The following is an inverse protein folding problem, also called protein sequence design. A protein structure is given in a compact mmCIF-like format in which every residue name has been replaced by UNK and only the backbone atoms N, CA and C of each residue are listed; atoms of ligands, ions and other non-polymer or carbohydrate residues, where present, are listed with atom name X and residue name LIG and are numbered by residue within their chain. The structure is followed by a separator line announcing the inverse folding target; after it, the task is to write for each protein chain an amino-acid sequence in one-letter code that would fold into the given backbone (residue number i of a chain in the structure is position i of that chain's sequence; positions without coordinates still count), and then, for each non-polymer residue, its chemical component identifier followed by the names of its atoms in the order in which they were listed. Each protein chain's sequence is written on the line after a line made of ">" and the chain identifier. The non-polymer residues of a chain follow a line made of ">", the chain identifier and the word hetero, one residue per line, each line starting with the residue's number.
data_IF_117864792350
#
_entry.id   IF_117864792350
#
_cell.length_a   1.000
_cell.length_b   1.000
_cell.length_c   1.000
_cell.angle_alpha   90.00
_cell.angle_beta   90.00
_cell.angle_gamma   90.00
#
_symmetry.space_group_name_H-M   'P 1'
#
loop_
_entity.id
_entity.type
_entity.pdbx_description
1 polymer ?
#
# COMPACT_ATOMS: atom_id res chain seq x y z
N UNK A 1 9.06 -7.47 22.54
CA UNK A 1 7.90 -6.66 22.75
C UNK A 1 7.66 -6.12 21.45
N UNK A 2 7.27 -6.41 20.08
CA UNK A 2 6.34 -5.28 18.82
C UNK A 2 5.14 -5.67 19.50
N UNK A 3 4.37 -5.16 20.25
CA UNK A 3 2.92 -5.31 20.29
C UNK A 3 2.31 -4.02 19.73
N UNK A 4 3.06 -3.41 18.82
CA UNK A 4 2.45 -2.02 18.10
C UNK A 4 1.05 -2.38 17.12
N UNK A 5 -0.18 -2.64 18.13
CA UNK A 5 -1.28 -3.03 18.12
C UNK A 5 -1.64 -3.52 16.58
N UNK A 6 -2.07 -5.00 16.61
CA UNK A 6 -3.18 -5.58 15.35
C UNK A 6 -3.86 -4.39 14.74
N UNK A 7 -4.61 -3.28 15.22
CA UNK A 7 -5.04 -2.16 14.38
C UNK A 7 -4.18 -1.90 13.02
N UNK A 8 -3.00 -1.69 13.64
CA UNK A 8 -2.11 -1.08 12.03
C UNK A 8 -2.20 -2.30 10.95
N UNK A 9 -2.38 -3.26 10.92
CA UNK A 9 -2.42 -4.21 9.82
C UNK A 9 -3.86 -4.60 9.33
N UNK A 10 -5.12 -3.78 9.89
CA UNK A 10 -6.29 -4.00 9.10
C UNK A 10 -6.47 -3.57 7.66
N UNK A 11 -5.77 -2.38 7.39
CA UNK A 11 -5.41 -1.71 6.00
C UNK A 11 -4.71 -2.67 4.66
N UNK A 12 -3.61 -3.85 5.55
CA UNK A 12 -2.53 -4.45 4.93
C UNK A 12 -3.81 -5.45 5.12
N UNK A 13 -4.20 -6.29 5.92
CA UNK A 13 -5.44 -6.95 5.53
C UNK A 13 -6.38 -6.97 4.53
N UNK A 14 -7.32 -5.71 4.40
CA UNK A 14 -7.78 -5.58 3.96
C UNK A 14 -7.43 -5.48 1.82
N UNK A 15 -6.03 -4.93 2.09
CA UNK A 15 -5.54 -5.03 0.50
C UNK A 15 -4.68 -6.39 0.61
N UNK A 16 -5.21 -7.49 1.20
CA UNK A 16 -4.50 -8.73 1.28
C UNK A 16 -2.91 -9.30 0.73
N UNK A 17 -2.63 -8.21 1.40
CA UNK A 17 -0.52 -7.96 1.26
C UNK A 17 0.15 -8.76 2.28
N UNK A 18 -1.22 -9.14 3.44
CA UNK A 18 -0.51 -9.35 4.48
C UNK A 18 0.19 -11.57 4.20
N UNK A 19 1.28 -11.44 4.46
CA UNK A 19 1.85 -12.85 4.49
C UNK A 19 0.67 -13.80 5.25
N UNK A 20 0.69 -15.09 5.40
CA UNK A 20 0.34 -16.29 5.96
C UNK A 20 -0.28 -16.53 7.39
N UNK A 21 1.24 -15.93 7.74
CA UNK A 21 1.20 -16.54 9.57
C UNK A 21 0.38 -14.85 9.94
N UNK A 22 0.85 -14.08 9.15
CA UNK A 22 0.07 -12.67 9.81
C UNK A 22 -1.31 -12.48 9.74
N UNK A 23 -2.00 -12.79 8.07
CA UNK A 23 -3.06 -12.99 8.39
C UNK A 23 -3.73 -14.04 9.30
N UNK A 24 -3.25 -15.05 9.59
CA UNK A 24 -3.90 -16.16 11.30
C UNK A 24 -4.05 -15.43 12.13
N UNK A 25 -2.75 -14.80 12.26
CA UNK A 25 -3.21 -13.91 13.84
C UNK A 25 -3.92 -12.68 13.92
N UNK A 26 -4.38 -12.02 12.42
CA UNK A 26 -5.07 -10.80 12.43
C UNK A 26 -6.71 -11.43 12.25
N UNK A 27 -6.81 -12.89 12.04
CA UNK A 27 -7.82 -13.85 11.72
C UNK A 27 -8.46 -13.81 13.51
N UNK A 28 -7.85 -14.25 14.39
CA UNK A 28 -7.56 -14.33 15.57
C UNK A 28 -8.23 -12.98 16.40
N UNK A 29 -7.05 -11.86 16.38
CA UNK A 29 -7.96 -10.48 16.75
C UNK A 29 -9.06 -10.26 16.31
N UNK A 30 -9.62 -10.43 14.83
CA UNK A 30 -10.80 -9.97 14.58
C UNK A 30 -12.03 -10.31 15.06
N UNK A 31 -12.00 -11.89 15.92
CA UNK A 31 -12.80 -12.38 16.54
C UNK A 31 -12.81 -11.76 17.80
N UNK A 32 -11.93 -10.58 18.31
CA UNK A 32 -11.63 -10.39 20.06
C UNK A 32 -11.92 -8.64 19.86
N UNK A 33 -12.26 -7.91 18.64
CA UNK A 33 -11.81 -7.11 18.37
C UNK A 33 -12.84 -6.19 16.99
N UNK A 34 -13.72 -5.64 17.81
CA UNK A 34 -15.23 -4.68 16.83
C UNK A 34 -14.16 -3.84 16.24
N UNK A 35 -13.68 -3.20 16.63
CA UNK A 35 -13.10 -1.37 16.17
C UNK A 35 -12.33 -2.03 14.77
N UNK A 36 -11.61 -3.63 15.09
CA UNK A 36 -10.46 -3.99 13.39
C UNK A 36 -11.78 -4.37 12.53
N UNK A 37 -13.28 -5.20 13.17
CA UNK A 37 -13.88 -5.23 12.42
C UNK A 37 -15.00 -3.93 11.54
N UNK A 38 -15.07 -3.28 12.28
CA UNK A 38 -15.81 -1.74 11.77
C UNK A 38 -14.56 -1.19 10.78
N UNK A 39 -13.09 -1.13 10.95
CA UNK A 39 -12.13 -0.66 10.10
C UNK A 39 -12.06 -1.36 8.70
N UNK A 40 -12.23 -2.95 8.55
CA UNK A 40 -11.42 -3.42 7.43
C UNK A 40 -13.04 -3.61 6.91
N UNK A 41 -13.92 -3.47 7.83
CA UNK A 41 -15.27 -3.13 6.41
C UNK A 41 -15.47 -1.75 6.03
N UNK A 42 -15.06 -0.83 6.34
CA UNK A 42 -14.51 0.80 6.06
C UNK A 42 -13.35 1.05 4.83
N UNK A 43 -12.47 0.02 4.97
CA UNK A 43 -11.38 -0.12 3.79
C UNK A 43 -12.04 -1.03 2.71
N UNK A 44 -12.97 -1.74 2.67
CA UNK A 44 -13.46 -2.29 1.67
C UNK A 44 -13.96 -0.95 0.54
N UNK A 45 -14.92 -0.07 0.66
CA UNK A 45 -14.69 0.81 -0.30
C UNK A 45 -13.61 1.74 -0.97
N UNK A 46 -12.66 1.83 -0.11
CA UNK A 46 -11.12 2.63 -0.33
C UNK A 46 -10.09 0.94 -1.35
N UNK A 47 -10.27 -0.20 -0.95
CA UNK A 47 -9.46 -1.11 -1.94
C UNK A 47 -10.34 -0.72 -3.35
N UNK A 48 -11.63 -1.16 -3.07
CA UNK A 48 -12.41 -1.21 -4.91
C UNK A 48 -12.24 0.59 -5.60
N UNK A 49 -11.61 1.20 -5.18
CA UNK A 49 -11.13 2.86 -5.62
C UNK A 49 -10.00 2.26 -5.77
N UNK A 50 -9.50 2.02 -5.38
CA UNK A 50 -7.92 1.67 -5.61
C UNK A 50 -7.58 0.56 -6.59
N UNK A 51 -8.21 -0.52 -6.70
CA UNK A 51 -8.85 -1.77 -7.90
C UNK A 51 -9.06 -0.47 -9.31
N UNK A 52 -10.09 0.39 -9.49
CA UNK A 52 -10.32 1.02 -10.53
C UNK A 52 -9.57 2.02 -10.82
N UNK A 53 -8.67 2.50 -9.67
CA UNK A 53 -7.28 3.25 -10.12
C UNK A 53 -6.20 2.81 -10.90
N UNK A 54 -6.08 1.02 -10.06
CA UNK A 54 -4.97 0.59 -10.82
C UNK A 54 -5.63 -0.14 -12.12
N UNK A 55 -6.41 -0.13 -12.54
CA UNK A 55 -6.29 -0.36 -14.11
C UNK A 55 -6.86 0.34 -15.01
N UNK A 56 -7.04 1.96 -14.66
CA UNK A 56 -7.19 2.90 -15.11
C UNK A 56 -4.87 3.51 -15.26
N UNK A 57 -4.59 3.16 -14.39
CA UNK A 57 -2.77 3.64 -14.08
C UNK A 57 -2.38 2.61 -15.36
N UNK A 58 -2.98 0.96 -15.73
CA UNK A 58 -2.41 -0.13 -16.03
C UNK A 58 -2.56 0.88 -17.80
N UNK A 59 -4.00 0.72 -17.82
CA UNK A 59 -4.53 1.38 -19.47
C UNK A 59 -3.76 3.14 -19.76
N UNK A 60 -3.36 3.47 -18.79
CA UNK A 60 -2.37 4.77 -19.25
C UNK A 60 -1.18 4.82 -19.32
N UNK A 61 -0.65 3.32 -18.82
CA UNK A 61 1.08 3.00 -18.92
C UNK A 61 0.74 1.75 -19.79
N UNK A 62 0.34 1.40 -20.77
CA UNK A 62 0.11 1.02 -21.84
C UNK A 62 0.04 1.53 -23.23
N UNK A 63 -0.69 2.79 -22.75
CA UNK A 63 -1.00 3.66 -23.97
C UNK A 63 0.67 5.12 -24.35
N UNK A 64 1.02 4.65 -23.07
CA UNK A 64 2.87 5.12 -23.36
C UNK A 64 3.71 4.07 -23.37
N UNK A 65 4.15 3.41 -24.38
CA UNK A 65 5.06 2.49 -24.24
C UNK A 65 6.50 2.77 -23.51
N UNK A 66 7.15 3.59 -24.05
CA UNK A 66 8.21 4.13 -23.95
C UNK A 66 8.54 5.42 -22.79
N UNK A 67 8.40 5.20 -21.16
CA UNK A 67 8.32 6.63 -20.23
C UNK A 67 9.41 5.68 -19.17
N UNK A 68 10.57 6.19 -19.56
CA UNK A 68 11.61 5.64 -18.43
C UNK A 68 11.82 6.50 -17.01
N UNK A 69 10.11 5.97 -16.15
CA UNK A 69 9.63 6.44 -15.60
C UNK A 69 8.88 5.84 -14.21
N UNK A 70 8.75 4.18 -14.50
CA UNK A 70 8.25 3.27 -14.02
C UNK A 70 9.16 2.71 -12.87
N UNK A 71 9.57 3.68 -11.97
CA UNK A 71 10.31 3.96 -10.38
C UNK A 71 8.97 5.30 -9.51
N UNK A 72 8.37 4.96 -9.32
CA UNK A 72 8.25 5.73 -8.12
C UNK A 72 8.65 5.51 -6.84
N UNK A 73 10.11 5.50 -6.89
CA UNK A 73 10.86 5.43 -5.58
C UNK A 73 10.54 6.76 -4.25
N UNK A 74 10.29 6.03 -3.70
CA UNK A 74 9.76 7.53 -2.08
C UNK A 74 11.12 7.54 -1.94
N UNK A 75 12.80 7.77 -2.14
CA UNK A 75 13.79 7.44 -1.88
C UNK A 75 14.89 8.16 -1.83
N UNK A 76 14.69 9.02 -3.22
CA UNK A 76 15.87 9.88 -3.94
C UNK A 76 15.56 11.46 -3.39
N UNK A 77 15.03 11.58 -2.28
CA UNK A 77 15.17 13.30 -1.91
C UNK A 77 16.24 13.76 -1.28
N UNK A 78 16.93 12.95 -0.80
CA UNK A 78 18.31 12.82 -0.06
C UNK A 78 19.66 12.85 -0.46
N UNK A 79 19.89 12.54 -1.87
CA UNK A 79 20.76 12.12 -2.63
C UNK A 79 20.99 12.42 -4.07
N UNK A 80 20.76 13.49 -4.90
CA UNK A 80 21.79 13.97 -5.83
C UNK A 80 22.13 15.02 -6.12
N UNK A 81 22.79 16.16 -5.14
CA UNK A 81 23.03 17.44 -5.32
C UNK A 81 24.82 17.12 -5.77
N UNK A 82 24.83 16.82 -6.78
CA UNK A 82 25.07 16.83 -8.13
C UNK A 82 24.91 17.86 -9.61
N UNK A 83 24.46 18.43 -9.13
CA UNK A 83 24.44 19.60 -10.23
C UNK A 83 25.42 20.80 -10.34
N UNK A 84 26.56 20.95 -10.47
CA UNK A 84 27.11 22.36 -10.43
C UNK A 84 27.61 22.13 -12.54
N UNK A 85 27.05 22.87 -13.07
CA UNK A 85 27.31 22.48 -14.52
C UNK A 85 28.26 23.64 -14.66
N UNK A 86 29.60 23.04 -15.45
CA UNK A 86 30.71 23.47 -15.61
C UNK A 86 30.42 25.15 -16.34
N UNK A 87 31.19 25.91 -15.30
CA UNK A 87 31.66 27.65 -16.02
C UNK A 87 33.17 27.82 -15.80
#
# INVERSE_FOLDING_TARGET
>A
MHATEPHRDAGAYALGVLGAADTSRFEEHLAECAVCVVQVREFGSVVDRLAEFARCAERAAARRPWWPGRYLSRRDSRRSARGLPPV
#
